data_IF_808483984737
#
_entry.id   IF_808483984737
#
_cell.length_a   1.000
_cell.length_b   1.000
_cell.length_c   1.000
_cell.angle_alpha   90.00
_cell.angle_beta   90.00
_cell.angle_gamma   90.00
#
_symmetry.space_group_name_H-M   'P 1'
#
loop_
_entity.id
_entity.type
_entity.pdbx_description
1 polymer ?
#
# COMPACT_ATOMS: atom_id res chain seq x y z
N UNK A 1 25.72 4.51 6.05
CA UNK A 1 24.08 3.93 7.04
C UNK A 1 23.51 2.93 5.76
N UNK A 2 23.42 1.47 6.00
CA UNK A 2 22.28 0.85 5.66
C UNK A 2 21.18 0.56 5.87
N UNK A 3 19.89 1.32 5.20
CA UNK A 3 18.45 0.13 5.56
C UNK A 3 17.93 -0.85 4.55
N UNK A 4 17.69 -1.93 5.03
CA UNK A 4 17.11 -3.12 4.52
C UNK A 4 18.26 -3.34 2.96
N UNK A 5 19.69 -3.22 2.90
CA UNK A 5 20.88 -3.81 2.22
C UNK A 5 20.84 -2.08 1.44
N UNK A 6 19.93 -1.41 1.14
CA UNK A 6 20.09 0.11 0.45
C UNK A 6 21.07 1.40 1.30
N UNK A 7 22.14 2.03 0.89
CA UNK A 7 23.05 2.74 1.12
C UNK A 7 22.32 4.23 0.88
N UNK A 8 21.54 4.65 2.31
CA UNK A 8 20.22 5.52 2.04
C UNK A 8 21.14 6.82 1.94
N UNK A 9 22.31 6.88 2.20
CA UNK A 9 22.85 8.08 2.46
C UNK A 9 24.51 8.34 1.42
N UNK A 10 24.93 7.06 0.42
CA UNK A 10 25.65 7.00 -0.22
C UNK A 10 25.05 7.07 -1.53
N UNK A 11 23.83 7.80 -1.56
CA UNK A 11 23.27 8.04 -3.29
C UNK A 11 22.49 7.01 -4.00
N UNK A 12 22.74 5.31 -3.40
CA UNK A 12 21.80 4.51 -3.96
C UNK A 12 20.17 4.82 -4.14
N UNK A 13 19.63 5.71 -3.40
CA UNK A 13 18.42 6.33 -3.93
C UNK A 13 18.35 7.56 -4.63
N UNK A 14 19.64 8.30 -5.15
CA UNK A 14 19.74 9.14 -6.22
C UNK A 14 18.42 9.03 -7.50
N UNK A 15 18.41 8.30 -7.93
CA UNK A 15 17.44 7.99 -8.74
C UNK A 15 15.80 7.70 -8.70
N UNK A 16 15.64 7.66 -7.27
CA UNK A 16 14.15 7.46 -6.67
C UNK A 16 14.27 6.16 -6.32
N UNK A 17 13.38 5.81 -5.50
CA UNK A 17 12.51 4.98 -5.11
C UNK A 17 11.20 4.84 -5.32
N UNK A 18 10.23 3.96 -5.54
CA UNK A 18 8.94 3.57 -6.19
C UNK A 18 7.99 2.44 -5.49
N UNK A 19 7.39 2.94 -4.86
CA UNK A 19 6.09 1.76 -3.86
C UNK A 19 4.93 2.25 -4.67
N UNK A 20 4.51 0.70 -4.96
CA UNK A 20 3.14 0.58 -5.49
C UNK A 20 2.60 0.49 -4.17
N UNK A 21 1.15 1.43 -3.82
CA UNK A 21 0.31 1.76 -2.31
C UNK A 21 -1.21 1.85 -3.37
N UNK A 22 -1.45 1.54 -4.52
CA UNK A 22 -2.70 0.84 -4.82
C UNK A 22 -2.91 0.15 -6.27
N UNK A 23 -4.07 -0.01 -6.47
CA UNK A 23 -4.58 -0.94 -7.41
C UNK A 23 -4.37 -0.52 -8.84
N UNK A 24 -4.24 1.11 -9.22
CA UNK A 24 -3.98 1.19 -10.51
C UNK A 24 -2.55 1.80 -10.80
N UNK A 25 -2.44 1.96 -12.44
CA UNK A 25 -0.92 1.91 -12.79
C UNK A 25 -0.68 3.52 -13.16
N UNK A 26 -1.56 4.70 -12.59
CA UNK A 26 -1.24 6.04 -12.27
C UNK A 26 -0.37 6.50 -11.12
N UNK A 27 0.49 7.59 -11.73
CA UNK A 27 1.53 7.79 -10.22
C UNK A 27 0.70 8.33 -9.39
N UNK A 28 -0.06 9.02 -8.98
CA UNK A 28 -0.95 8.98 -7.67
C UNK A 28 -1.29 7.95 -6.76
N UNK A 29 -1.28 6.29 -7.55
CA UNK A 29 -1.13 5.05 -6.59
C UNK A 29 0.30 5.03 -6.36
N UNK A 30 1.15 5.85 -6.42
CA UNK A 30 2.59 5.39 -5.89
C UNK A 30 3.29 6.39 -5.18
N UNK A 31 4.17 5.95 -4.28
CA UNK A 31 4.87 6.85 -3.36
C UNK A 31 6.29 6.90 -3.89
N UNK A 32 6.15 8.03 -4.88
CA UNK A 32 8.00 8.07 -4.98
C UNK A 32 8.91 8.81 -4.04
N UNK A 33 9.73 8.97 -3.64
CA UNK A 33 10.93 9.53 -3.27
C UNK A 33 12.14 9.36 -3.48
N UNK A 34 13.48 10.23 -3.61
CA UNK A 34 14.64 10.28 -3.96
C UNK A 34 15.48 10.88 -2.15
N UNK A 35 16.69 10.49 -2.48
CA UNK A 35 17.56 11.10 -1.78
C UNK A 35 19.11 10.76 -2.61
N UNK A 36 19.45 12.59 -2.61
CA UNK A 36 20.98 12.15 -3.10
C UNK A 36 21.92 11.61 -1.90
N UNK A 37 22.75 11.25 -2.71
CA UNK A 37 23.95 10.59 -2.18
C UNK A 37 24.56 11.88 -0.89
N UNK A 38 24.92 11.92 -0.18
CA UNK A 38 26.04 12.54 0.98
C UNK A 38 27.16 12.15 0.50
N UNK A 39 27.51 12.17 -0.74
CA UNK A 39 29.67 12.54 -0.71
C UNK A 39 29.78 13.54 -1.06
N UNK A 40 30.88 13.84 -0.39
CA UNK A 40 32.20 14.71 -0.77
C UNK A 40 31.67 15.51 -2.01
N UNK A 41 31.80 14.96 -3.43
CA UNK A 41 31.52 14.97 -4.51
C UNK A 41 29.79 16.04 -4.98
N UNK A 42 29.07 15.62 -4.07
CA UNK A 42 27.40 16.62 -4.33
C UNK A 42 27.62 17.10 -2.90
N UNK A 43 28.08 17.51 -2.39
CA UNK A 43 27.92 18.70 -1.27
C UNK A 43 28.61 19.97 -2.00
N UNK A 44 27.96 21.19 -2.03
CA UNK A 44 28.28 22.38 -2.62
C UNK A 44 30.08 22.81 -2.74
N UNK A 45 30.45 22.84 -3.73
CA UNK A 45 32.00 23.60 -4.30
C UNK A 45 32.15 24.25 -2.75
N UNK A 46 32.74 24.47 -1.73
CA UNK A 46 32.80 24.83 -0.82
C UNK A 46 32.29 24.20 0.78
N UNK A 47 31.83 23.15 0.43
CA UNK A 47 31.07 22.81 1.65
C UNK A 47 32.05 21.05 2.14
N UNK A 48 31.50 20.71 2.87
CA UNK A 48 32.19 19.44 3.19
C UNK A 48 32.91 18.60 2.49
N UNK A 49 33.25 18.88 1.05
CA UNK A 49 33.97 18.57 -0.13
C UNK A 49 35.47 18.66 0.19
N UNK A 50 35.78 20.62 0.49
CA UNK A 50 36.36 21.39 0.92
C UNK A 50 37.09 20.65 2.51
N UNK A 51 36.66 19.90 3.42
CA UNK A 51 37.13 19.41 4.15
C UNK A 51 37.88 18.05 3.95
N UNK A 52 37.23 17.44 3.51
CA UNK A 52 36.92 15.78 3.02
C UNK A 52 38.63 15.97 2.30
N UNK A 53 38.71 16.77 1.19
CA UNK A 53 40.28 16.22 0.47
C UNK A 53 41.43 17.43 1.50
N UNK A 54 40.95 17.44 2.37
CA UNK A 54 42.01 18.48 3.56
C UNK A 54 42.47 19.66 2.85
N UNK A 55 41.93 20.56 2.03
CA UNK A 55 41.65 21.77 1.57
C UNK A 55 41.90 23.08 2.84
N UNK A 56 40.96 22.31 3.67
CA UNK A 56 40.80 23.10 5.23
C UNK A 56 40.51 22.25 6.08
N UNK A 57 41.38 22.71 7.27
CA UNK A 57 42.13 22.06 8.50
C UNK A 57 41.64 22.46 9.78
N UNK A 58 40.83 21.73 10.63
CA UNK A 58 40.74 21.84 11.70
C UNK A 58 41.80 21.52 12.78
N UNK A 59 43.10 20.71 12.36
CA UNK A 59 44.01 20.62 13.33
C UNK A 59 44.81 21.68 13.80
N UNK A 60 45.75 21.42 14.55
CA UNK A 60 46.60 22.67 15.04
C UNK A 60 47.85 22.93 14.76
N UNK A 61 47.48 23.42 13.34
CA UNK A 61 48.77 23.98 12.29
C UNK A 61 47.60 24.79 11.02
N UNK A 62 46.45 25.15 11.62
CA UNK A 62 44.99 25.50 11.15
C UNK A 62 45.06 26.97 10.98
N UNK A 63 45.28 27.52 10.21
CA UNK A 63 45.04 29.62 10.70
C UNK A 63 43.33 29.89 11.22
N UNK A 64 43.25 30.65 11.89
CA UNK A 64 41.66 30.94 12.09
C UNK A 64 40.98 30.87 11.53
N UNK A 65 41.57 31.46 9.90
CA UNK A 65 40.54 31.42 8.52
C UNK A 65 39.92 30.17 7.73
N UNK A 66 40.92 29.41 8.15
CA UNK A 66 40.78 27.85 7.59
C UNK A 66 39.44 27.41 8.47
N UNK A 67 40.18 27.53 9.93
CA UNK A 67 38.69 27.13 10.67
C UNK A 67 37.79 27.55 10.51
N UNK A 68 37.14 29.13 10.60
CA UNK A 68 35.71 29.20 9.79
C UNK A 68 35.33 29.04 9.01
N UNK A 69 35.88 28.92 7.61
CA UNK A 69 35.49 27.55 6.76
C UNK A 69 35.16 26.36 6.72
N UNK A 70 35.56 25.82 7.55
CA UNK A 70 35.70 24.15 8.30
C UNK A 70 34.37 24.47 8.73
N UNK A 71 34.20 25.30 9.68
CA UNK A 71 32.87 25.36 10.52
C UNK A 71 31.56 25.61 9.29
N UNK A 72 31.81 26.35 8.71
CA UNK A 72 30.50 26.65 7.46
C UNK A 72 30.24 25.76 7.06
N UNK A 73 31.03 24.89 6.77
CA UNK A 73 31.37 23.92 5.57
C UNK A 73 30.51 22.71 6.70
N UNK A 74 30.92 22.60 7.78
CA UNK A 74 30.10 21.68 8.53
C UNK A 74 28.90 21.71 8.75
N UNK A 75 28.28 23.19 9.34
CA UNK A 75 27.03 24.18 9.01
C UNK A 75 26.18 23.65 7.62
N UNK A 76 26.40 23.78 6.41
CA UNK A 76 26.13 23.52 5.63
C UNK A 76 25.84 21.79 5.17
N UNK A 77 26.70 21.04 5.81
CA UNK A 77 26.78 19.50 5.98
C UNK A 77 25.57 19.13 7.18
N UNK A 78 25.37 19.89 8.28
CA UNK A 78 24.52 19.04 9.06
C UNK A 78 23.16 19.94 8.25
N UNK A 79 22.47 20.71 7.94
CA UNK A 79 21.66 21.16 7.09
C UNK A 79 21.16 20.51 6.03
N UNK A 80 21.89 19.64 5.17
CA UNK A 80 21.63 18.42 4.25
C UNK A 80 21.58 17.39 4.85
N UNK A 81 22.02 16.90 6.36
CA UNK A 81 21.48 15.72 6.79
C UNK A 81 20.28 16.22 7.06
N UNK A 82 19.68 17.16 7.93
CA UNK A 82 18.38 17.48 8.71
C UNK A 82 17.32 17.67 7.24
N UNK A 83 17.74 18.42 5.95
CA UNK A 83 16.72 18.02 4.96
C UNK A 83 16.61 16.78 4.30
N UNK A 84 17.72 15.69 4.19
CA UNK A 84 17.41 14.46 4.16
C UNK A 84 16.45 13.49 5.16
N UNK A 85 16.53 14.00 6.51
CA UNK A 85 15.76 13.23 7.57
C UNK A 85 14.45 14.20 7.46
N UNK A 86 14.30 15.27 7.27
CA UNK A 86 12.95 15.85 6.92
C UNK A 86 11.79 15.08 5.71
N UNK A 87 12.60 15.14 4.90
CA UNK A 87 12.19 13.92 3.73
C UNK A 87 11.68 12.76 3.77
N UNK A 88 12.75 12.01 4.61
CA UNK A 88 12.25 10.98 5.05
C UNK A 88 11.33 10.85 6.03
N UNK A 89 11.51 11.54 6.66
CA UNK A 89 10.13 11.95 7.70
C UNK A 89 8.22 12.16 7.03
N UNK A 90 8.54 12.83 6.69
CA UNK A 90 7.66 13.43 5.59
C UNK A 90 6.87 11.98 4.12
N UNK A 91 7.88 11.30 3.98
CA UNK A 91 7.61 10.06 3.07
C UNK A 91 7.13 8.73 3.98
N UNK A 92 7.53 8.69 5.64
CA UNK A 92 7.14 7.95 6.55
C UNK A 92 5.58 8.26 6.77
N UNK A 93 5.84 9.92 7.11
CA UNK A 93 4.33 9.69 7.40
C UNK A 93 2.96 9.87 6.17
N UNK A 94 3.33 9.85 4.81
CA UNK A 94 2.84 9.50 3.79
C UNK A 94 2.40 7.68 3.86
N UNK A 95 3.40 7.29 4.12
CA UNK A 95 3.28 5.61 4.32
C UNK A 95 2.08 5.41 5.00
N UNK A 96 1.96 5.92 6.52
CA UNK A 96 0.87 5.75 7.36
C UNK A 96 0.05 5.96 6.90
N UNK A 97 -0.17 7.62 6.46
CA UNK A 97 -1.87 7.61 6.00
C UNK A 97 -1.92 6.70 4.90
N UNK A 98 -1.45 6.15 3.84
CA UNK A 98 -1.81 5.61 2.83
C UNK A 98 -2.17 3.63 3.49
N UNK A 99 -1.46 3.51 4.23
CA UNK A 99 -1.72 2.11 4.95
C UNK A 99 -3.84 2.11 5.57
N UNK A 100 -3.39 3.08 6.33
CA UNK A 100 -4.56 3.37 7.31
C UNK A 100 -5.61 3.42 6.34
N UNK A 101 -5.57 3.98 5.04
CA UNK A 101 -6.80 4.47 4.63
C UNK A 101 -6.68 2.64 3.00
N UNK A 102 -6.10 2.23 2.53
CA UNK A 102 -5.90 0.99 2.41
C UNK A 102 -6.57 0.02 3.58
N UNK A 103 -6.62 -0.16 4.31
CA UNK A 103 -6.81 -0.89 5.20
C UNK A 103 -8.62 -0.68 5.79
N UNK A 104 -8.83 0.60 5.44
CA UNK A 104 -10.20 1.30 5.36
C UNK A 104 -10.82 1.10 3.89
N UNK A 105 -10.25 0.71 2.93
CA UNK A 105 -10.42 0.23 1.80
C UNK A 105 -10.67 -1.18 1.86
N UNK A 106 -10.02 -2.11 2.02
CA UNK A 106 -10.00 -3.32 2.47
C UNK A 106 -11.21 -3.70 3.37
N UNK A 107 -11.46 -3.27 4.35
CA UNK A 107 -12.52 -3.51 5.30
C UNK A 107 -13.89 -3.25 4.51
N UNK A 108 -14.25 -1.97 3.88
CA UNK A 108 -15.35 -1.53 2.46
C UNK A 108 -15.68 -2.59 2.15
N UNK A 109 -14.50 -2.80 1.27
CA UNK A 109 -14.56 -4.09 -0.29
C UNK A 109 -14.99 -5.30 0.45
N UNK A 110 -14.08 -6.00 1.62
CA UNK A 110 -14.71 -7.37 2.35
C UNK A 110 -16.39 -6.85 2.36
N UNK A 111 -16.47 -6.02 2.87
CA UNK A 111 -18.35 -5.66 3.58
C UNK A 111 -19.01 -6.41 2.20
N UNK A 112 -18.64 -5.39 1.13
CA UNK A 112 -19.66 -5.40 -0.49
C UNK A 112 -19.30 -7.45 -0.75
N UNK A 113 -18.09 -7.50 -0.86
CA UNK A 113 -18.28 -8.77 -1.28
C UNK A 113 -18.90 -9.63 -0.07
N UNK A 114 -18.47 -9.54 0.91
CA UNK A 114 -19.82 -10.43 1.82
C UNK A 114 -20.91 -10.38 1.42
N UNK A 115 -21.71 -8.91 1.58
CA UNK A 115 -22.56 -8.92 1.10
C UNK A 115 -23.09 -9.43 0.09
N UNK A 116 -22.49 -9.20 -1.17
CA UNK A 116 -22.69 -9.74 -2.61
C UNK A 116 -22.68 -11.36 -2.47
N UNK A 117 -21.85 -12.46 -1.81
CA UNK A 117 -22.06 -13.43 -1.14
C UNK A 117 -23.28 -13.78 -0.57
N UNK A 118 -23.52 -13.35 0.26
CA UNK A 118 -24.78 -13.81 1.16
C UNK A 118 -25.89 -13.54 0.27
N UNK A 119 -26.15 -12.71 -0.78
CA UNK A 119 -27.55 -12.02 -1.48
C UNK A 119 -27.38 -13.07 -2.58
N UNK A 120 -26.49 -14.18 -2.98
CA UNK A 120 -26.35 -15.03 -4.26
C UNK A 120 -26.64 -16.16 -3.33
N UNK A 121 -26.15 -16.34 -2.01
CA UNK A 121 -26.33 -17.74 -1.30
C UNK A 121 -27.88 -17.79 -1.21
N UNK A 122 -28.15 -16.77 -0.65
CA UNK A 122 -29.44 -16.25 -0.32
C UNK A 122 -30.70 -17.02 -1.48
N UNK A 123 -30.39 -16.03 -2.62
CA UNK A 123 -30.80 -16.78 -3.72
C UNK A 123 -30.73 -18.29 -4.32
N UNK A 124 -29.99 -18.53 -4.12
CA UNK A 124 -29.20 -20.30 -4.17
C UNK A 124 -30.47 -21.28 -3.76
N UNK A 125 -30.12 -20.64 -2.08
CA UNK A 125 -30.77 -21.25 -1.19
C UNK A 125 -32.68 -21.15 -1.32
N UNK A 126 -33.28 -19.61 -1.91
CA UNK A 126 -34.35 -20.62 -2.02
C UNK A 126 -34.72 -20.89 -3.56
N UNK A 127 -33.86 -20.71 -4.65
CA UNK A 127 -34.58 -21.34 -5.86
C UNK A 127 -34.47 -22.86 -5.40
N UNK A 128 -33.08 -23.19 -4.42
CA UNK A 128 -33.08 -25.05 -4.45
C UNK A 128 -34.21 -25.38 -3.24
N UNK A 129 -35.04 -24.66 -2.20
CA UNK A 129 -36.30 -24.80 -1.79
C UNK A 129 -37.28 -25.03 -2.51
N UNK A 130 -37.66 -23.50 -3.61
CA UNK A 130 -38.47 -23.78 -4.73
C UNK A 130 -38.94 -24.69 -5.39
N UNK A 131 -37.45 -25.51 -6.09
CA UNK A 131 -37.51 -26.96 -7.01
C UNK A 131 -37.98 -27.74 -5.86
N UNK A 132 -37.15 -28.00 -4.53
CA UNK A 132 -37.42 -29.23 -3.56
C UNK A 132 -39.15 -29.36 -3.45
N UNK A 133 -39.99 -27.67 -3.58
CA UNK A 133 -41.13 -27.89 -2.76
C UNK A 133 -41.90 -27.82 -4.67
N UNK A 134 -41.56 -27.66 -5.28
CA UNK A 134 -42.31 -27.75 -6.90
C UNK A 134 -42.13 -29.76 -6.97
N UNK A 135 -40.91 -30.15 -6.60
CA UNK A 135 -40.83 -31.55 -6.98
C UNK A 135 -41.90 -32.17 -5.78
N UNK A 136 -42.08 -31.96 -4.53
CA UNK A 136 -42.67 -32.33 -3.28
C UNK A 136 -44.27 -31.97 -3.84
N UNK A 137 -44.57 -31.17 -4.33
CA UNK A 137 -46.54 -30.42 -5.32
C UNK A 137 -46.65 -31.15 -6.43
N UNK A 138 -45.54 -31.85 -7.29
CA UNK A 138 -45.59 -32.18 -8.42
C UNK A 138 -46.12 -34.24 -8.73
N UNK A 139 -45.17 -34.72 -7.46
CA UNK A 139 -45.85 -36.01 -6.75
C UNK A 139 -47.32 -36.02 -6.19
N UNK A 140 -46.99 -34.87 -5.28
CA UNK A 140 -48.91 -34.92 -4.75
C UNK A 140 -49.98 -34.58 -5.38
N UNK A 141 -49.69 -33.49 -6.70
CA UNK A 141 -50.38 -33.61 -7.42
C UNK A 141 -50.85 -35.00 -8.54
N UNK A 142 -49.44 -35.73 -8.78
CA UNK A 142 -49.44 -36.84 -9.53
C UNK A 142 -50.63 -38.33 -8.65
N UNK A 143 -50.04 -37.61 -7.31
CA UNK A 143 -51.10 -39.25 -5.94
C UNK A 143 -52.32 -38.61 -6.19
N UNK A 144 -52.96 -37.04 -6.29
CA UNK A 144 -53.77 -36.73 -6.40
C UNK A 144 -55.13 -36.72 -8.01
N UNK A 145 -53.83 -36.78 -8.97
CA UNK A 145 -54.47 -36.88 -10.56
C UNK A 145 -55.12 -38.38 -10.78
N UNK A 146 -53.93 -39.37 -9.85
CA UNK A 146 -54.34 -41.16 -10.44
C UNK A 146 -55.49 -41.24 -9.47
N UNK A 147 -55.61 -40.65 -8.49
CA UNK A 147 -56.73 -41.13 -7.53
C UNK A 147 -58.12 -40.72 -7.75
N UNK A 148 -58.48 -39.54 -8.96
CA UNK A 148 -59.42 -39.05 -9.44
C UNK A 148 -60.05 -39.68 -10.34
N UNK A 149 -59.84 -40.76 -10.86
CA UNK A 149 -60.29 -41.82 -12.08
C UNK A 149 -60.98 -43.13 -10.72
N UNK A 150 -60.57 -43.32 -10.13
CA UNK A 150 -61.24 -44.46 -8.90
C UNK A 150 -61.97 -44.23 -8.41
N UNK A 151 -62.01 -42.93 -7.77
CA UNK A 151 -63.46 -42.44 -7.20
C UNK A 151 -64.61 -42.38 -8.47
N UNK A 152 -64.44 -42.38 -9.52
CA UNK A 152 -65.59 -42.30 -10.62
C UNK A 152 -66.32 -43.68 -11.44
N UNK A 153 -64.53 -44.69 -11.10
CA UNK A 153 -64.62 -45.75 -11.22
C UNK A 153 -66.03 -46.67 -10.02
N UNK A 154 -65.76 -45.92 -8.99
CA UNK A 154 -66.84 -45.90 -7.95
C UNK A 154 -68.05 -45.79 -8.32
N UNK A 155 -68.59 -44.93 -8.86
CA UNK A 155 -69.98 -44.56 -8.69
C UNK A 155 -70.36 -45.10 -9.84
N UNK A 156 -69.35 -45.86 -10.63
CA UNK A 156 -70.63 -46.76 -11.45
C UNK A 156 -70.72 -48.30 -11.69
N UNK A 157 -70.37 -48.21 -10.21
CA UNK A 157 -70.38 -49.98 -9.61
C UNK A 157 -70.89 -49.89 -8.08
#
# INVERSE_FOLDING_TARGET
TQFNGVKVLAGSLANGARFQVGANTRPDNQITFSIAGLSANNLDAGGLNSIVNGTFSIGGGADFSAIMVAVDAIDVGIKNIDTIRAKLGAVQNRFEVTIDNLNNAIVNESAARSRIMDADFAKETADLAKYQILQQAAISVLTQANLAPQSVLRLFT
#
